data_IF_311235683650
#
_entry.id   IF_311235683650
#
_cell.length_a   1.000
_cell.length_b   1.000
_cell.length_c   1.000
_cell.angle_alpha   90.00
_cell.angle_beta   90.00
_cell.angle_gamma   90.00
#
_symmetry.space_group_name_H-M   'P 1'
#
loop_
_entity.id
_entity.type
_entity.pdbx_description
1 polymer ?
#
# COMPACT_ATOMS: atom_id res chain seq x y z
N UNK A 1 10.77 58.29 -34.44
CA UNK A 1 11.68 57.09 -34.69
C UNK A 1 12.88 57.15 -33.78
N UNK A 2 12.94 56.15 -33.34
CA UNK A 2 14.42 55.64 -32.29
C UNK A 2 14.03 53.91 -32.31
N UNK A 3 15.07 52.87 -32.95
CA UNK A 3 15.02 51.85 -33.16
C UNK A 3 15.50 50.83 -31.71
N UNK A 4 14.54 50.13 -31.41
CA UNK A 4 14.26 48.90 -30.65
C UNK A 4 15.49 47.88 -30.46
N UNK A 5 16.67 48.02 -29.49
CA UNK A 5 17.63 46.85 -29.46
C UNK A 5 16.99 45.78 -28.95
N UNK A 6 16.65 45.05 -29.98
CA UNK A 6 16.70 43.49 -29.50
C UNK A 6 18.36 43.06 -28.47
N UNK A 7 18.14 42.88 -27.60
CA UNK A 7 18.83 42.03 -26.80
C UNK A 7 18.83 40.74 -27.44
N UNK A 8 20.48 39.93 -27.44
CA UNK A 8 20.56 38.73 -27.59
C UNK A 8 20.32 38.05 -26.85
N UNK A 9 19.68 36.37 -26.97
CA UNK A 9 19.14 35.73 -26.23
C UNK A 9 20.45 34.82 -25.86
N UNK A 10 21.47 34.46 -24.68
CA UNK A 10 22.32 33.94 -24.24
C UNK A 10 21.64 32.84 -23.89
N UNK A 11 21.57 32.04 -24.96
CA UNK A 11 21.33 30.55 -24.91
C UNK A 11 22.53 29.54 -24.72
N UNK A 12 23.40 30.17 -23.91
CA UNK A 12 24.26 29.34 -23.61
C UNK A 12 23.78 28.20 -22.60
N UNK A 13 23.24 26.89 -22.70
CA UNK A 13 23.52 25.53 -22.40
C UNK A 13 24.60 24.93 -22.13
N UNK A 14 25.11 25.54 -21.00
CA UNK A 14 26.30 24.67 -20.03
C UNK A 14 25.61 23.52 -19.59
N UNK A 15 25.88 22.63 -20.73
CA UNK A 15 25.72 20.90 -19.97
C UNK A 15 27.31 20.59 -19.77
N UNK A 16 26.93 20.48 -18.22
CA UNK A 16 28.56 20.30 -17.18
C UNK A 16 28.89 18.92 -17.98
N UNK A 17 30.05 18.74 -18.40
CA UNK A 17 30.97 17.41 -18.64
C UNK A 17 29.79 16.20 -17.75
N UNK A 18 29.75 15.12 -18.47
CA UNK A 18 29.53 13.80 -18.08
C UNK A 18 30.26 13.32 -17.02
N UNK A 19 30.61 13.93 -15.94
CA UNK A 19 31.57 12.99 -14.80
C UNK A 19 30.92 11.46 -14.85
N UNK A 20 31.95 10.15 -15.18
CA UNK A 20 31.60 8.75 -14.99
C UNK A 20 31.50 8.79 -13.20
N UNK A 21 29.77 7.62 -13.11
CA UNK A 21 29.66 7.83 -11.97
C UNK A 21 30.88 7.18 -10.82
N UNK A 22 31.25 7.73 -9.62
CA UNK A 22 32.81 6.79 -8.94
C UNK A 22 32.18 5.53 -8.78
N UNK A 23 33.32 5.08 -8.66
CA UNK A 23 33.36 3.51 -8.69
C UNK A 23 32.37 3.29 -6.85
N UNK A 24 32.45 4.47 -5.92
CA UNK A 24 32.06 4.26 -4.35
C UNK A 24 30.61 4.33 -4.61
N UNK A 25 29.95 4.95 -5.67
CA UNK A 25 28.93 5.60 -6.04
C UNK A 25 27.73 4.24 -6.58
N UNK A 26 28.70 3.53 -7.84
CA UNK A 26 28.17 2.27 -8.44
C UNK A 26 28.33 1.07 -7.83
N UNK A 27 28.88 0.64 -6.89
CA UNK A 27 29.30 -0.35 -6.11
C UNK A 27 27.90 -0.55 -4.90
N UNK A 28 27.31 -0.16 -4.37
CA UNK A 28 25.96 0.01 -3.76
C UNK A 28 24.80 -0.12 -4.60
N UNK A 29 25.12 0.79 -5.59
CA UNK A 29 23.50 0.75 -6.37
C UNK A 29 23.88 -0.75 -7.21
N UNK A 30 24.88 -0.93 -7.36
CA UNK A 30 24.95 -2.59 -8.37
C UNK A 30 24.71 -3.18 -7.71
N UNK A 31 25.21 -3.51 -6.13
CA UNK A 31 25.09 -4.53 -5.56
C UNK A 31 23.00 -4.51 -4.93
N UNK A 32 22.57 -3.21 -4.82
CA UNK A 32 20.95 -3.02 -4.56
C UNK A 32 20.24 -3.54 -5.70
N UNK A 33 20.74 -3.02 -7.17
CA UNK A 33 20.22 -3.48 -8.61
C UNK A 33 20.33 -5.35 -8.34
N UNK A 34 21.06 -6.14 -8.60
CA UNK A 34 21.29 -7.34 -7.85
C UNK A 34 20.51 -7.71 -6.77
N UNK A 35 20.55 -7.50 -5.37
CA UNK A 35 19.87 -7.97 -4.93
C UNK A 35 18.18 -7.51 -5.23
N UNK A 36 18.11 -6.90 -5.71
CA UNK A 36 16.77 -6.15 -6.20
C UNK A 36 16.29 -7.74 -7.20
N UNK A 37 17.29 -7.85 -8.08
CA UNK A 37 16.72 -8.71 -8.86
C UNK A 37 16.38 -10.27 -8.27
N UNK A 38 17.04 -10.37 -7.05
CA UNK A 38 17.42 -11.63 -6.57
C UNK A 38 15.65 -12.80 -6.35
N UNK A 39 14.64 -12.02 -6.21
CA UNK A 39 13.13 -12.33 -6.22
C UNK A 39 12.76 -12.96 -7.52
N UNK A 40 12.80 -12.25 -8.48
CA UNK A 40 12.86 -12.01 -9.88
C UNK A 40 12.86 -13.60 -10.36
N UNK A 41 14.27 -13.02 -10.43
CA UNK A 41 15.88 -14.48 -10.95
C UNK A 41 14.78 -15.75 -9.78
N UNK A 42 15.03 -15.64 -9.13
CA UNK A 42 14.42 -17.23 -8.22
C UNK A 42 13.34 -17.36 -8.49
N UNK A 43 12.48 -16.65 -8.95
CA UNK A 43 10.65 -17.13 -9.26
C UNK A 43 10.78 -17.54 -10.70
N UNK A 44 11.59 -16.45 -11.35
CA UNK A 44 11.85 -16.96 -12.88
C UNK A 44 12.02 -18.67 -13.40
N UNK A 45 13.53 -18.74 -12.31
CA UNK A 45 14.36 -19.57 -12.30
C UNK A 45 13.26 -21.21 -12.16
N UNK A 46 12.76 -20.85 -10.95
CA UNK A 46 12.27 -21.97 -10.60
C UNK A 46 10.33 -22.27 -11.19
N UNK A 47 10.02 -21.47 -11.53
CA UNK A 47 9.03 -21.77 -12.99
C UNK A 47 9.71 -22.37 -14.28
N UNK A 48 11.15 -21.90 -14.56
CA UNK A 48 11.65 -22.51 -15.81
C UNK A 48 11.74 -23.67 -15.52
N UNK A 49 12.43 -24.33 -14.50
CA UNK A 49 12.78 -25.43 -14.14
C UNK A 49 11.65 -26.87 -13.66
N UNK A 50 10.45 -26.44 -13.64
CA UNK A 50 9.36 -27.14 -13.36
C UNK A 50 8.62 -27.38 -14.41
N UNK A 51 9.10 -26.39 -15.83
CA UNK A 51 8.65 -27.36 -17.06
C UNK A 51 6.92 -26.42 -17.21
N UNK A 52 6.88 -26.07 -18.67
CA UNK A 52 5.61 -25.20 -19.35
C UNK A 52 4.41 -26.42 -19.24
N UNK A 53 4.49 -27.88 -19.01
CA UNK A 53 3.86 -28.87 -19.42
C UNK A 53 2.99 -28.79 -17.27
N UNK A 54 4.19 -28.78 -16.48
CA UNK A 54 3.86 -28.89 -14.87
C UNK A 54 3.08 -27.44 -14.80
N UNK A 55 3.32 -26.76 -14.95
CA UNK A 55 2.83 -24.84 -15.16
C UNK A 55 1.47 -24.96 -15.97
N UNK A 56 1.49 -25.74 -16.90
CA UNK A 56 -0.08 -25.69 -17.50
C UNK A 56 -0.73 -26.57 -16.39
N UNK A 57 -0.53 -27.55 -16.25
CA UNK A 57 -0.89 -28.36 -15.54
C UNK A 57 -1.63 -27.73 -14.11
N UNK A 58 -1.00 -27.39 -13.50
CA UNK A 58 -0.64 -26.54 -11.80
C UNK A 58 -2.11 -25.53 -12.18
N UNK A 59 -2.04 -24.40 -13.10
CA UNK A 59 -3.09 -23.83 -13.57
C UNK A 59 -4.36 -24.10 -13.90
N UNK A 60 -4.41 -24.70 -14.36
CA UNK A 60 -6.24 -25.39 -14.42
C UNK A 60 -6.24 -26.36 -13.35
N UNK A 61 -5.69 -26.73 -12.54
CA UNK A 61 -6.22 -27.38 -11.27
C UNK A 61 -7.15 -26.27 -10.52
N UNK A 62 -8.83 -27.05 -10.03
CA UNK A 62 -9.69 -26.36 -9.78
C UNK A 62 -9.19 -25.56 -7.99
N UNK A 63 -8.29 -26.05 -7.66
CA UNK A 63 -7.35 -25.27 -6.29
C UNK A 63 -7.11 -23.91 -7.31
N UNK A 64 -6.29 -23.94 -7.65
CA UNK A 64 -5.74 -22.79 -8.29
C UNK A 64 -6.71 -22.16 -8.60
N UNK A 65 -7.68 -22.10 -9.10
CA UNK A 65 -8.96 -21.01 -9.84
C UNK A 65 -9.84 -21.05 -8.49
N UNK A 66 -9.85 -21.31 -7.36
CA UNK A 66 -10.84 -21.59 -6.21
C UNK A 66 -9.76 -20.04 -5.85
N UNK A 67 -8.12 -20.55 -5.64
CA UNK A 67 -7.22 -19.26 -5.34
C UNK A 67 -7.90 -18.00 -5.42
N UNK A 68 -7.53 -17.84 -6.74
CA UNK A 68 -7.84 -16.96 -7.94
C UNK A 68 -9.40 -15.92 -7.39
N UNK A 69 -10.55 -16.96 -7.16
CA UNK A 69 -11.33 -16.26 -7.40
C UNK A 69 -11.47 -15.38 -5.81
N UNK A 70 -11.06 -16.66 -5.06
CA UNK A 70 -11.04 -15.62 -3.81
C UNK A 70 -10.32 -14.48 -3.47
N UNK A 71 -8.95 -14.46 -3.97
CA UNK A 71 -8.20 -13.35 -3.77
C UNK A 71 -8.86 -11.93 -4.87
N UNK A 72 -9.50 -12.80 -5.84
CA UNK A 72 -10.10 -11.70 -6.93
C UNK A 72 -11.25 -11.13 -5.79
N UNK A 73 -12.01 -11.75 -5.38
CA UNK A 73 -13.18 -11.47 -4.58
C UNK A 73 -13.31 -10.76 -3.31
N UNK A 74 -11.74 -11.15 -2.54
CA UNK A 74 -11.20 -10.12 -1.61
C UNK A 74 -11.10 -8.79 -1.96
N UNK A 75 -9.86 -8.19 -2.87
CA UNK A 75 -9.09 -7.34 -3.34
C UNK A 75 -10.91 -6.82 -4.22
N UNK A 76 -11.50 -6.58 -5.22
CA UNK A 76 -12.16 -5.90 -5.45
C UNK A 76 -13.67 -5.72 -4.09
N UNK A 77 -13.81 -6.91 -3.25
CA UNK A 77 -14.74 -6.20 -2.84
C UNK A 77 -13.75 -5.33 -1.50
N UNK A 78 -13.00 -5.42 -0.76
CA UNK A 78 -12.34 -4.46 -0.03
C UNK A 78 -12.24 -3.42 -0.62
N UNK A 79 -12.01 -3.54 -1.63
CA UNK A 79 -11.81 -2.17 -2.76
C UNK A 79 -12.94 -1.37 -3.21
N UNK A 80 -13.51 -1.83 -3.38
CA UNK A 80 -15.15 -1.12 -3.29
C UNK A 80 -15.39 -0.58 -1.92
N UNK A 81 -15.48 -1.53 -1.52
CA UNK A 81 -15.95 -1.28 0.45
C UNK A 81 -15.54 0.52 1.22
N UNK A 82 -14.06 0.20 1.15
CA UNK A 82 -13.44 1.40 1.20
C UNK A 82 -13.54 2.48 0.06
N UNK A 83 -13.66 2.52 -1.11
CA UNK A 83 -14.20 3.43 -1.93
C UNK A 83 -15.38 3.97 -1.59
N UNK A 84 -16.40 3.58 -0.86
CA UNK A 84 -17.65 4.06 -0.78
C UNK A 84 -17.61 4.88 0.58
N UNK A 85 -16.46 4.01 1.55
CA UNK A 85 -16.55 4.26 2.75
C UNK A 85 -15.87 5.37 2.77
N UNK A 86 -14.47 5.71 2.35
CA UNK A 86 -13.41 6.52 2.13
C UNK A 86 -14.38 7.69 1.48
N UNK A 87 -15.16 7.66 0.55
CA UNK A 87 -15.48 8.83 -0.29
C UNK A 87 -16.75 9.34 0.22
N UNK A 88 -17.75 9.06 0.75
CA UNK A 88 -18.42 9.17 1.72
C UNK A 88 -17.97 10.07 3.44
N UNK A 89 -16.87 9.57 3.96
CA UNK A 89 -16.71 10.33 4.87
C UNK A 89 -16.09 11.63 4.41
N UNK A 90 -14.85 11.52 3.44
CA UNK A 90 -14.32 12.70 2.84
C UNK A 90 -15.06 13.65 2.29
N UNK A 91 -15.97 13.04 1.83
CA UNK A 91 -17.41 14.42 1.16
C UNK A 91 -18.50 14.82 2.56
N UNK A 92 -18.54 13.90 3.59
CA UNK A 92 -19.24 14.17 4.94
C UNK A 92 -18.48 14.98 5.53
N UNK A 93 -17.40 15.16 6.04
CA UNK A 93 -15.99 15.73 6.84
C UNK A 93 -15.71 17.29 6.00
N UNK A 94 -15.46 17.25 4.61
CA UNK A 94 -15.01 18.28 4.00
C UNK A 94 -16.36 19.30 3.63
N UNK A 95 -17.40 18.87 2.89
CA UNK A 95 -18.59 19.26 2.56
C UNK A 95 -19.76 19.62 3.97
N UNK A 96 -19.82 19.26 4.55
CA UNK A 96 -20.73 18.84 5.59
C UNK A 96 -20.80 20.40 6.78
N UNK A 97 -21.38 20.51 7.63
CA UNK A 97 -21.75 21.17 9.00
C UNK A 97 -21.46 20.13 10.29
N UNK A 98 -20.96 19.02 10.00
CA UNK A 98 -20.74 18.30 10.86
C UNK A 98 -19.68 18.46 12.06
N UNK A 99 -20.45 18.60 13.38
CA UNK A 99 -20.23 19.17 14.54
C UNK A 99 -18.82 18.49 14.98
N UNK A 100 -17.86 18.64 15.42
CA UNK A 100 -16.43 18.03 15.34
C UNK A 100 -15.68 17.94 14.84
N UNK A 101 -15.81 18.08 13.37
CA UNK A 101 -14.87 17.50 12.10
C UNK A 101 -13.74 17.61 11.95
N UNK A 102 -13.01 18.11 12.79
CA UNK A 102 -11.63 17.95 12.91
C UNK A 102 -10.87 16.72 13.71
N UNK A 103 -12.21 16.43 15.22
CA UNK A 103 -11.82 15.86 15.53
C UNK A 103 -12.23 14.20 15.07
N UNK A 104 -13.38 14.17 14.21
CA UNK A 104 -13.58 13.10 13.19
C UNK A 104 -12.63 12.77 12.34
N UNK A 105 -11.68 13.51 11.98
CA UNK A 105 -10.67 13.61 10.81
C UNK A 105 -10.07 12.60 11.34
N UNK A 106 -9.71 12.72 12.59
CA UNK A 106 -8.50 12.20 13.59
C UNK A 106 -8.70 10.52 13.78
N UNK A 107 -9.98 10.77 14.63
CA UNK A 107 -10.46 9.79 15.06
C UNK A 107 -10.98 8.18 14.06
N UNK A 108 -11.11 8.82 13.15
CA UNK A 108 -11.59 7.69 11.86
C UNK A 108 -10.00 7.03 11.18
N UNK A 109 -8.78 7.96 11.48
CA UNK A 109 -7.70 7.10 10.80
C UNK A 109 -7.63 5.97 11.95
N UNK A 110 -7.75 5.93 12.94
CA UNK A 110 -7.32 5.02 14.38
C UNK A 110 -7.60 3.40 14.12
N UNK A 111 -8.45 3.31 13.27
CA UNK A 111 -8.55 1.82 12.53
C UNK A 111 -7.41 1.16 11.61
N UNK A 112 -6.86 2.14 11.06
CA UNK A 112 -5.56 2.04 10.42
C UNK A 112 -4.24 1.65 11.33
N UNK A 113 -4.16 2.30 12.29
CA UNK A 113 -3.13 2.23 13.34
C UNK A 113 -3.20 0.83 13.99
N UNK A 114 -4.61 -0.15 14.06
CA UNK A 114 -4.19 -0.88 14.83
C UNK A 114 -3.90 -1.87 13.48
N UNK A 115 -2.53 -2.84 13.80
CA UNK A 115 -2.36 -3.89 12.85
C UNK A 115 -3.45 -5.05 12.46
N UNK A 116 -3.61 -5.21 10.92
CA UNK A 116 -4.56 -5.71 10.48
C UNK A 116 -4.40 -7.44 11.20
N UNK A 117 -3.76 -7.88 11.35
CA UNK A 117 -3.07 -9.21 11.84
C UNK A 117 -4.47 -9.45 12.78
N UNK A 118 -3.86 -8.06 14.27
CA UNK A 118 -4.69 -8.20 15.69
C UNK A 118 -5.97 -8.28 15.59
N UNK A 119 -6.51 -7.32 14.38
CA UNK A 119 -8.04 -7.04 14.46
C UNK A 119 -8.49 -8.02 13.89
N UNK A 120 -8.13 -8.96 12.56
CA UNK A 120 -8.42 -10.23 12.38
C UNK A 120 -8.30 -11.21 13.43
N UNK A 121 -7.35 -11.29 14.52
CA UNK A 121 -7.17 -12.02 15.87
C UNK A 121 -8.60 -11.62 16.50
N UNK A 122 -8.71 -10.35 17.11
CA UNK A 122 -9.90 -10.40 17.96
C UNK A 122 -11.35 -10.42 17.26
N UNK A 123 -11.62 -10.33 16.48
CA UNK A 123 -13.01 -10.63 15.50
C UNK A 123 -13.51 -12.02 15.43
N UNK A 124 -12.10 -12.79 14.74
CA UNK A 124 -12.13 -14.05 14.85
C UNK A 124 -12.30 -14.59 16.29
N UNK A 125 -11.91 -14.53 17.47
CA UNK A 125 -11.81 -14.99 18.77
C UNK A 125 -13.17 -14.19 19.44
N UNK A 126 -13.76 -12.73 18.65
CA UNK A 126 -15.19 -12.76 19.01
C UNK A 126 -16.32 -13.72 18.59
N UNK A 127 -16.48 -14.56 17.23
CA UNK A 127 -16.68 -15.04 16.44
C UNK A 127 -16.56 -15.95 15.74
N UNK A 128 -16.48 -16.78 15.49
CA UNK A 128 -16.01 -17.72 14.29
C UNK A 128 -16.74 -17.71 13.03
N UNK A 129 -17.66 -17.35 12.97
CA UNK A 129 -19.02 -16.64 11.73
C UNK A 129 -17.92 -15.05 11.21
N UNK A 130 -16.34 -14.85 11.57
CA UNK A 130 -16.10 -13.92 11.10
C UNK A 130 -14.53 -14.64 10.50
N UNK A 131 -14.97 -16.32 10.35
CA UNK A 131 -13.94 -16.17 8.87
C UNK A 131 -14.09 -16.65 7.73
N UNK A 132 -13.46 -16.98 7.14
CA UNK A 132 -13.58 -16.35 5.57
C UNK A 132 -13.55 -15.33 4.46
N UNK A 133 -14.28 -15.12 3.51
CA UNK A 133 -14.27 -14.40 2.90
C UNK A 133 -15.01 -12.87 2.99
N UNK A 134 -16.10 -13.08 3.82
CA UNK A 134 -17.44 -12.35 4.35
C UNK A 134 -16.23 -11.50 5.63
N UNK A 135 -15.87 -12.33 6.23
CA UNK A 135 -15.25 -12.11 7.61
C UNK A 135 -13.80 -11.26 7.09
N UNK A 136 -13.17 -11.89 6.61
CA UNK A 136 -12.08 -10.80 5.27
C UNK A 136 -12.00 -9.31 5.08
N UNK A 137 -13.45 -9.53 4.30
CA UNK A 137 -13.85 -8.51 3.48
C UNK A 137 -14.15 -6.66 4.44
N UNK A 138 -14.60 -7.71 5.77
CA UNK A 138 -15.44 -6.57 6.62
C UNK A 138 -14.09 -6.26 7.57
N UNK A 139 -13.72 -6.94 8.12
CA UNK A 139 -12.24 -6.34 8.51
C UNK A 139 -11.14 -5.55 8.52
N UNK A 140 -11.07 -6.16 6.78
CA UNK A 140 -9.41 -5.54 5.88
C UNK A 140 -10.13 -3.86 5.53
N UNK A 141 -11.74 -4.28 5.13
CA UNK A 141 -12.34 -3.03 4.90
C UNK A 141 -11.91 -1.83 5.98
N UNK A 142 -12.71 -2.39 7.46
CA UNK A 142 -12.15 -1.71 8.36
C UNK A 142 -10.62 -0.88 8.65
N UNK A 143 -10.12 -1.86 8.47
CA UNK A 143 -8.35 -1.58 8.67
C UNK A 143 -7.81 -0.22 7.90
N UNK A 144 -8.38 -0.47 5.80
CA UNK A 144 -8.04 0.23 5.20
C UNK A 144 -8.53 1.29 4.43
N UNK A 145 -9.83 1.16 4.60
CA UNK A 145 -10.66 2.53 4.44
C UNK A 145 -10.07 3.82 4.17
N UNK A 146 -9.15 4.48 5.50
CA UNK A 146 -8.76 5.61 5.78
C UNK A 146 -7.73 5.86 4.25
N UNK A 147 -6.85 4.68 3.52
CA UNK A 147 -6.48 4.91 2.55
C UNK A 147 -7.47 5.70 1.52
N UNK A 148 -8.31 5.34 1.34
CA UNK A 148 -9.18 5.91 -0.14
C UNK A 148 -9.82 7.71 0.88
N UNK A 149 -9.95 7.55 2.08
CA UNK A 149 -10.42 8.59 2.83
C UNK A 149 -9.19 10.00 3.17
N UNK A 150 -8.24 9.67 3.00
CA UNK A 150 -7.31 10.93 3.07
C UNK A 150 -6.77 11.20 2.23
N UNK A 151 -6.98 10.82 0.88
CA UNK A 151 -6.58 11.55 -0.59
C UNK A 151 -8.03 12.15 -1.45
N UNK A 152 -8.78 11.72 -1.28
CA UNK A 152 -9.78 12.34 -1.47
C UNK A 152 -10.22 13.42 -0.53
N UNK A 153 -10.13 13.36 1.05
CA UNK A 153 -10.22 14.53 1.88
C UNK A 153 -9.57 15.75 1.23
N UNK A 154 -8.42 15.32 1.45
CA UNK A 154 -7.20 16.26 0.75
C UNK A 154 -7.30 17.05 -0.58
N UNK A 155 -7.89 16.08 -2.03
CA UNK A 155 -8.50 16.44 -2.81
C UNK A 155 -9.49 17.50 -2.69
N UNK A 156 -10.76 17.12 -2.22
CA UNK A 156 -12.18 17.84 -1.90
C UNK A 156 -11.89 19.11 -0.78
N UNK A 157 -10.41 19.38 -0.58
CA UNK A 157 -10.22 20.35 0.56
C UNK A 157 -9.21 21.37 -0.36
N UNK A 158 -8.52 21.12 -1.35
CA UNK A 158 -8.07 22.20 -2.49
C UNK A 158 -9.27 22.28 -3.57
N UNK A 159 -10.11 21.78 -3.50
CA UNK A 159 -10.82 21.82 -4.65
C UNK A 159 -11.23 22.83 -5.33
N UNK A 160 -11.27 23.96 -6.09
CA UNK A 160 -12.03 25.14 -6.46
C UNK A 160 -13.83 24.65 -6.54
N UNK A 161 -14.29 25.73 -5.47
CA UNK A 161 -15.69 25.12 -5.88
C UNK A 161 -16.47 26.50 -6.45
N UNK A 162 -15.88 27.02 -7.88
CA UNK A 162 -16.37 28.10 -8.56
C UNK A 162 -16.99 26.83 -9.81
N UNK A 163 -16.37 25.65 -10.23
CA UNK A 163 -16.52 24.71 -10.70
C UNK A 163 -18.04 24.10 -10.59
N UNK A 164 -17.99 23.38 -8.96
CA UNK A 164 -19.40 23.82 -8.70
C UNK A 164 -20.67 24.86 -8.97
N UNK A 165 -19.82 25.58 -8.62
CA UNK A 165 -20.64 26.99 -8.45
C UNK A 165 -21.48 27.75 -9.79
N UNK A 166 -20.91 27.71 -10.99
CA UNK A 166 -21.10 27.90 -12.30
C UNK A 166 -22.06 26.67 -12.89
N UNK A 167 -21.77 25.04 -12.19
CA UNK A 167 -22.88 24.47 -12.79
C UNK A 167 -23.99 24.50 -12.01
N UNK A 168 -23.92 25.36 -10.71
CA UNK A 168 -25.43 25.54 -9.99
C UNK A 168 -26.10 26.38 -10.96
N UNK A 169 -25.57 27.73 -11.44
CA UNK A 169 -25.78 28.28 -12.22
C UNK A 169 -26.12 28.33 -13.62
N UNK A 170 -25.98 26.80 -13.95
CA UNK A 170 -26.74 26.47 -15.45
C UNK A 170 -27.87 25.87 -14.76
N UNK A 171 -28.37 25.58 -13.87
CA UNK A 171 -29.70 25.05 -13.27
C UNK A 171 -29.27 23.38 -12.96
N UNK A 172 -28.17 22.88 -12.43
CA UNK A 172 -27.50 22.02 -11.85
C UNK A 172 -28.40 21.91 -10.66
N UNK A 173 -28.96 20.33 -10.18
CA UNK A 173 -29.39 20.26 -8.77
C UNK A 173 -28.18 19.71 -8.22
N UNK A 174 -28.09 19.67 -6.50
CA UNK A 174 -26.75 19.29 -5.97
C UNK A 174 -26.07 17.89 -6.31
N UNK A 175 -27.37 17.06 -6.00
CA UNK A 175 -26.80 15.71 -6.59
C UNK A 175 -26.11 15.85 -7.89
N UNK A 176 -26.78 16.32 -8.90
CA UNK A 176 -26.60 16.25 -10.50
C UNK A 176 -24.45 16.94 -10.44
N UNK A 177 -24.70 18.00 -9.33
CA UNK A 177 -23.48 18.87 -9.17
C UNK A 177 -22.17 17.90 -8.81
N UNK A 178 -22.74 16.65 -7.68
CA UNK A 178 -21.88 15.72 -7.33
C UNK A 178 -21.79 14.97 -8.30
N UNK A 179 -22.45 14.20 -9.13
CA UNK A 179 -22.25 13.04 -10.00
C UNK A 179 -21.65 13.52 -11.43
N UNK A 180 -21.83 14.88 -11.94
CA UNK A 180 -21.10 15.40 -13.12
C UNK A 180 -19.84 16.14 -13.05
N UNK A 181 -19.63 16.52 -11.67
CA UNK A 181 -18.47 17.14 -11.57
C UNK A 181 -17.70 17.22 -10.42
N UNK A 182 -18.05 16.89 -9.12
CA UNK A 182 -17.17 16.99 -7.77
C UNK A 182 -16.68 15.34 -8.30
N UNK A 183 -17.72 14.35 -8.38
CA UNK A 183 -17.16 12.94 -8.48
C UNK A 183 -16.08 12.81 -9.42
N UNK A 184 -16.21 12.90 -10.93
CA UNK A 184 -15.11 13.22 -11.81
C UNK A 184 -13.81 14.08 -11.39
N UNK A 185 -14.14 15.31 -10.89
CA UNK A 185 -12.99 15.82 -10.06
C UNK A 185 -12.11 15.01 -9.15
N UNK A 186 -12.54 14.13 -7.98
CA UNK A 186 -12.32 13.15 -7.01
C UNK A 186 -11.79 11.94 -7.74
N UNK A 187 -11.99 11.00 -9.28
CA UNK A 187 -12.17 10.34 -9.36
C UNK A 187 -10.36 9.76 -9.22
N UNK A 188 -9.29 10.10 -10.10
CA UNK A 188 -8.15 10.06 -9.50
C UNK A 188 -7.72 10.09 -8.41
N UNK A 189 -8.32 10.41 -7.23
CA UNK A 189 -7.79 10.50 -5.68
C UNK A 189 -8.22 9.05 -5.18
N UNK A 190 -9.71 8.92 -5.76
CA UNK A 190 -10.05 7.65 -5.37
C UNK A 190 -9.39 6.18 -6.17
N UNK A 191 -9.44 6.76 -7.09
CA UNK A 191 -8.58 5.34 -8.09
C UNK A 191 -7.16 5.35 -7.10
N UNK A 192 -6.89 6.53 -7.11
CA UNK A 192 -5.22 6.12 -6.71
C UNK A 192 -4.92 5.11 -5.20
N UNK A 193 -6.11 5.80 -4.01
CA UNK A 193 -6.69 4.84 -2.71
C UNK A 193 -6.99 3.76 -3.13
N UNK A 194 -7.68 2.98 -3.98
CA UNK A 194 -8.36 2.07 -4.62
C UNK A 194 -7.42 1.07 -4.96
N UNK A 195 -6.61 1.26 -5.84
CA UNK A 195 -5.15 0.63 -6.22
C UNK A 195 -4.45 0.54 -5.72
N UNK A 196 -3.73 1.09 -4.43
CA UNK A 196 -3.25 0.93 -3.52
C UNK A 196 -3.60 -0.27 -2.38
N UNK A 197 -5.27 0.10 -1.90
CA UNK A 197 -6.06 -0.81 -1.52
C UNK A 197 -5.97 -2.66 -2.50
N UNK A 198 -6.01 -2.22 -3.52
CA UNK A 198 -5.83 -3.77 -4.01
C UNK A 198 -4.43 -4.18 -3.94
N UNK A 199 -3.66 -3.66 -4.32
CA UNK A 199 -1.86 -4.10 -4.06
C UNK A 199 -2.16 -4.68 -2.51
N UNK A 200 -2.42 -3.80 -1.75
CA UNK A 200 -2.38 -3.94 -0.61
C UNK A 200 -3.18 -5.80 -0.18
N UNK A 201 -4.09 -6.02 -0.88
CA UNK A 201 -5.06 -7.04 -1.15
C UNK A 201 -4.49 -8.47 -1.31
N UNK A 202 -3.64 -8.41 -2.31
CA UNK A 202 -2.61 -9.44 -3.22
C UNK A 202 -1.59 -9.80 -2.02
N UNK A 203 -0.61 -8.87 -1.61
CA UNK A 203 0.32 -8.87 -1.00
C UNK A 203 0.00 -9.75 0.90
N UNK A 204 -1.46 -9.18 1.57
CA UNK A 204 -1.93 -9.33 2.75
C UNK A 204 -1.69 -11.16 3.11
N UNK A 205 -0.87 -11.26 4.14
CA UNK A 205 -0.92 -12.31 4.74
C UNK A 205 -1.29 -12.97 5.67
N UNK A 206 -0.84 -11.93 6.89
CA UNK A 206 -1.05 -12.17 8.58
C UNK A 206 -2.55 -12.14 8.85
N UNK A 207 -2.92 -11.10 7.99
CA UNK A 207 -4.44 -11.28 8.76
C UNK A 207 -5.29 -12.35 7.75
N UNK A 208 -5.39 -12.57 6.60
CA UNK A 208 -5.65 -13.84 5.78
C UNK A 208 -5.96 -15.05 6.45
N UNK A 209 -4.36 -15.41 6.96
CA UNK A 209 -4.17 -16.68 7.56
C UNK A 209 -5.26 -16.89 8.95
N UNK A 210 -4.86 -15.56 9.89
CA UNK A 210 -5.90 -16.15 10.66
C UNK A 210 -7.29 -15.83 10.71
N UNK A 211 -8.13 -14.95 9.56
CA UNK A 211 -9.21 -15.75 9.27
C UNK A 211 -9.55 -16.58 7.91
N UNK A 212 -8.39 -17.59 7.79
CA UNK A 212 -8.44 -18.76 7.51
C UNK A 212 -9.20 -18.70 6.46
N UNK A 213 -8.73 -17.56 5.43
CA UNK A 213 -9.25 -17.12 3.82
C UNK A 213 -8.18 -17.77 3.09
N UNK A 214 -8.46 -18.79 2.22
CA UNK A 214 -7.16 -19.30 1.40
C UNK A 214 -7.28 -18.41 0.29
N UNK A 215 -6.57 -17.69 -0.17
CA UNK A 215 -5.53 -16.75 -1.01
C UNK A 215 -4.41 -17.36 -1.63
N UNK A 216 -3.55 -16.89 -2.57
CA UNK A 216 -2.44 -16.87 -3.46
C UNK A 216 -1.00 -16.98 -1.82
N UNK A 217 -1.27 -15.76 -0.97
CA UNK A 217 -0.48 -15.72 -0.57
C UNK A 217 -0.36 -16.53 1.18
N UNK A 218 -1.46 -17.03 1.22
CA UNK A 218 -1.76 -18.40 2.07
C UNK A 218 -1.36 -19.50 1.76
N UNK A 219 -1.61 -20.02 0.00
CA UNK A 219 -1.34 -20.81 -0.05
C UNK A 219 -0.20 -21.30 -0.96
N UNK A 220 0.57 -19.92 -1.36
CA UNK A 220 2.49 -20.17 -1.36
C UNK A 220 3.25 -20.78 0.22
N UNK A 221 2.47 -20.02 1.34
CA UNK A 221 2.99 -20.28 2.29
C UNK A 221 2.96 -21.88 3.14
N UNK A 222 1.94 -22.46 2.53
CA UNK A 222 1.40 -23.83 2.99
C UNK A 222 2.17 -24.46 2.34
N UNK A 223 2.29 -23.96 0.47
CA UNK A 223 3.30 -25.27 -0.05
C UNK A 223 3.95 -25.26 0.36
N UNK A 224 4.89 -24.20 0.94
CA UNK A 224 6.52 -24.05 1.44
C UNK A 224 6.88 -24.59 2.88
N UNK A 225 6.25 -24.17 3.72
CA UNK A 225 6.30 -24.28 4.91
C UNK A 225 5.71 -26.03 5.30
N UNK A 226 4.38 -26.44 5.37
CA UNK A 226 3.64 -27.25 4.96
C UNK A 226 4.39 -28.72 4.20
N UNK A 227 3.94 -28.52 3.09
CA UNK A 227 4.01 -29.53 2.37
C UNK A 227 5.57 -29.78 1.68
N UNK A 228 6.26 -28.54 1.80
CA UNK A 228 7.91 -28.63 1.11
C UNK A 228 8.06 -28.24 0.32
N UNK A 229 7.40 -28.23 -0.95
CA UNK A 229 7.25 -28.15 -2.38
C UNK A 229 7.88 -26.65 -2.31
N UNK A 230 8.69 -26.37 -2.27
CA UNK A 230 9.51 -25.07 -3.10
C UNK A 230 9.01 -24.86 -4.53
N UNK A 231 9.22 -25.84 -5.57
CA UNK A 231 8.43 -25.68 -6.98
C UNK A 231 6.83 -25.36 -6.95
N UNK A 232 6.26 -25.77 -6.49
CA UNK A 232 4.75 -25.30 -6.41
C UNK A 232 4.57 -24.17 -5.93
N UNK A 233 5.61 -23.65 -4.32
CA UNK A 233 5.14 -22.45 -4.02
C UNK A 233 5.49 -21.64 -4.51
N UNK A 234 6.93 -21.27 -5.73
CA UNK A 234 7.14 -20.79 -6.93
C UNK A 234 6.71 -20.21 -7.86
N UNK A 235 5.62 -21.77 -8.58
CA UNK A 235 4.81 -21.28 -9.68
C UNK A 235 3.48 -20.72 -9.29
N UNK A 236 3.37 -20.54 -7.71
CA UNK A 236 1.73 -19.85 -7.39
C UNK A 236 2.24 -18.30 -6.95
N UNK A 237 4.02 -18.56 -6.51
CA UNK A 237 4.06 -16.78 -6.66
C UNK A 237 4.41 -16.24 -7.57
N UNK A 238 4.37 -16.96 -8.60
CA UNK A 238 4.86 -16.57 -10.32
C UNK A 238 3.42 -15.87 -10.82
N UNK A 239 2.29 -16.68 -10.73
CA UNK A 239 1.21 -16.01 -11.17
C UNK A 239 0.60 -15.07 -10.27
N UNK A 240 0.88 -15.07 -8.93
CA UNK A 240 0.45 -13.85 -8.18
C UNK A 240 1.39 -12.64 -8.46
N UNK A 241 2.61 -12.65 -8.85
CA UNK A 241 3.79 -11.25 -9.11
C UNK A 241 2.87 -11.04 -10.62
N UNK A 242 2.45 -11.88 -11.53
CA UNK A 242 1.90 -11.69 -13.21
C UNK A 242 0.50 -10.83 -12.67
N UNK A 243 0.00 -11.16 -12.04
CA UNK A 243 -1.46 -10.34 -11.10
C UNK A 243 -0.85 -8.78 -10.49
N UNK A 244 0.26 -8.80 -9.76
CA UNK A 244 0.80 -7.82 -8.75
C UNK A 244 0.98 -6.58 -10.06
N UNK A 245 1.96 -7.23 -10.98
CA UNK A 245 2.52 -6.46 -12.47
C UNK A 245 1.30 -5.81 -13.26
N UNK A 246 0.30 -6.52 -13.34
CA UNK A 246 -1.02 -6.14 -14.06
C UNK A 246 -1.82 -4.68 -13.14
N UNK A 247 -1.76 -5.60 -11.75
CA UNK A 247 -2.55 -4.18 -10.95
C UNK A 247 -1.58 -2.87 -11.08
N UNK A 248 -0.01 -2.98 -10.97
CA UNK A 248 0.84 -1.88 -10.78
C UNK A 248 0.65 -1.19 -12.41
N UNK A 249 1.04 -1.82 -13.45
CA UNK A 249 0.87 -1.42 -15.11
C UNK A 249 -0.46 -0.35 -14.76
N UNK A 250 -1.69 -1.30 -14.22
CA UNK A 250 -3.05 -0.44 -14.14
C UNK A 250 -2.91 1.12 -13.53
N UNK A 251 -2.07 0.58 -12.50
CA UNK A 251 -1.95 1.90 -11.43
C UNK A 251 -1.20 3.15 -11.81
N UNK A 252 -0.28 2.56 -13.05
CA UNK A 252 0.59 3.71 -13.81
C UNK A 252 -0.47 4.22 -14.71
N UNK A 253 -0.71 3.66 -15.51
CA UNK A 253 -1.87 4.25 -16.61
C UNK A 253 -3.07 5.12 -16.51
N UNK A 254 -3.51 5.02 -14.79
CA UNK A 254 -4.32 5.91 -14.04
C UNK A 254 -3.92 7.25 -13.89
N UNK A 255 -2.59 7.12 -12.70
CA UNK A 255 -1.58 8.39 -11.78
C UNK A 255 -1.22 9.17 -13.53
N UNK A 256 -1.12 8.95 -14.51
CA UNK A 256 -0.24 9.58 -15.71
C UNK A 256 -1.35 10.45 -16.32
N UNK A 257 -2.49 10.17 -16.08
CA UNK A 257 -3.72 10.96 -16.53
C UNK A 257 -4.19 11.90 -15.67
N UNK A 258 -3.61 11.85 -14.48
CA UNK A 258 -4.18 13.25 -13.00
C UNK A 258 -3.17 14.13 -13.57
N UNK A 259 -2.10 14.31 -13.84
CA UNK A 259 -0.96 15.42 -13.96
C UNK A 259 -1.77 16.73 -14.33
N UNK A 260 -3.39 16.42 -15.08
CA UNK A 260 -3.83 17.73 -15.81
C UNK A 260 -4.84 18.93 -14.79
N UNK A 261 -4.87 18.82 -13.38
CA UNK A 261 -5.98 18.91 -13.21
C UNK A 261 -5.65 20.23 -11.99
N UNK A 262 -4.20 20.84 -12.13
CA UNK A 262 -3.61 22.40 -11.92
C UNK A 262 -3.76 23.29 -12.31
N UNK A 263 -5.09 23.73 -12.61
CA UNK A 263 -5.21 24.92 -13.59
C UNK A 263 -6.04 26.06 -12.97
N UNK A 264 -5.09 26.95 -12.40
CA UNK A 264 -5.75 27.90 -11.19
C UNK A 264 -4.57 28.13 -10.20
N UNK A 265 -3.94 29.64 -10.23
CA UNK A 265 -3.20 30.24 -9.48
C UNK A 265 -3.97 31.19 -8.45
N UNK A 266 -4.83 30.50 -8.41
CA UNK A 266 -5.93 31.65 -6.95
C UNK A 266 -6.00 30.65 -5.58
N UNK A 267 -6.02 31.80 -4.67
CA UNK A 267 -6.48 30.91 -3.44
C UNK A 267 -7.83 30.39 -3.62
N UNK A 268 -7.49 28.84 -3.36
CA UNK A 268 -8.92 27.76 -3.51
C UNK A 268 -10.01 28.86 -2.39
N UNK A 269 -11.42 29.27 -3.04
CA UNK A 269 -12.52 29.34 -2.37
C UNK A 269 -12.75 28.53 -1.74
N UNK A 270 -13.27 28.48 0.51
CA UNK A 270 -13.67 27.53 0.62
C UNK A 270 -15.12 27.01 0.23
N UNK A 271 -15.49 26.61 0.15
CA UNK A 271 -17.08 25.77 0.00
C UNK A 271 -17.99 25.97 0.84
N UNK A 272 -19.05 26.70 1.01
CA UNK A 272 -20.41 27.16 2.30
C UNK A 272 -20.73 25.59 2.33
N UNK A 273 -20.06 25.24 3.92
CA UNK A 273 -20.96 24.25 4.17
C UNK A 273 -22.38 23.70 4.32
N UNK A 274 -22.73 22.24 3.36
CA UNK A 274 -23.77 21.71 3.25
C UNK A 274 -24.19 21.47 5.17
N UNK A 275 -25.66 22.33 5.57
CA UNK A 275 -26.53 21.78 6.24
C UNK A 275 -27.03 20.89 6.83
N UNK A 276 -26.98 19.84 7.50
CA UNK A 276 -27.00 18.35 7.80
C UNK A 276 -28.56 18.07 8.13
N UNK A 277 -28.75 19.90 9.02
CA UNK A 277 -30.33 19.37 9.96
C UNK A 277 -30.17 18.13 10.57
N UNK A 278 -31.50 17.31 10.54
CA UNK A 278 -31.48 16.46 11.30
C UNK A 278 -30.97 14.93 10.88
N UNK A 279 -29.92 15.07 9.75
CA UNK A 279 -29.30 14.16 9.26
C UNK A 279 -27.78 14.15 10.08
N UNK A 280 -27.90 15.00 10.92
CA UNK A 280 -26.53 15.60 11.48
C UNK A 280 -26.22 14.28 12.34
N UNK A 281 -27.22 13.87 12.89
CA UNK A 281 -26.99 12.48 13.83
C UNK A 281 -26.83 11.49 13.21
N UNK A 282 -27.45 10.97 12.13
CA UNK A 282 -27.14 9.94 11.22
C UNK A 282 -25.63 9.81 11.02
N UNK A 283 -24.86 11.51 10.99
CA UNK A 283 -24.26 11.34 10.11
C UNK A 283 -22.83 11.12 11.27
N UNK A 284 -22.93 11.60 12.35
CA UNK A 284 -22.34 11.36 13.56
C UNK A 284 -22.62 9.54 14.37
N UNK A 285 -23.82 9.16 13.96
CA UNK A 285 -23.90 7.77 14.45
C UNK A 285 -23.16 7.01 13.51
N UNK A 286 -22.68 7.14 11.60
CA UNK A 286 -22.47 6.43 10.99
C UNK A 286 -20.81 6.68 11.60
N UNK A 287 -20.05 7.82 11.63
CA UNK A 287 -18.75 8.04 12.24
C UNK A 287 -18.62 7.07 13.42
N UNK A 288 -19.57 7.38 14.35
CA UNK A 288 -19.21 6.74 15.03
C UNK A 288 -18.94 5.19 15.44
N UNK A 289 -20.17 4.23 14.48
CA UNK A 289 -19.93 2.85 14.01
C UNK A 289 -18.67 2.34 13.59
N UNK A 290 -18.36 3.44 12.81
CA UNK A 290 -17.17 2.89 11.94
C UNK A 290 -15.82 2.88 13.23
N UNK A 291 -15.55 3.94 13.69
CA UNK A 291 -14.87 3.99 14.64
C UNK A 291 -14.93 2.77 15.73
N UNK A 292 -16.14 2.04 16.53
CA UNK A 292 -16.81 1.29 17.17
C UNK A 292 -16.12 0.07 16.66
N UNK A 293 -16.53 0.07 15.52
CA UNK A 293 -16.94 -1.64 14.66
C UNK A 293 -14.80 -1.47 14.32
N UNK A 294 -14.40 -0.83 13.83
CA UNK A 294 -12.90 -0.62 13.37
C UNK A 294 -11.76 -0.85 14.30
N UNK A 295 -11.89 0.30 15.51
CA UNK A 295 -11.13 0.48 16.56
C UNK A 295 -11.64 -0.22 18.12
N UNK A 296 -12.88 -0.14 18.10
CA UNK A 296 -13.41 0.01 19.48
C UNK A 296 -13.35 -1.77 19.58
N UNK A 297 -13.93 -2.58 18.84
CA UNK A 297 -14.04 -3.99 18.82
C UNK A 297 -12.29 -4.51 19.20
N UNK A 298 -11.53 -4.38 18.36
CA UNK A 298 -9.86 -4.74 18.64
C UNK A 298 -9.49 -4.53 19.53
N UNK A 299 -9.77 -3.10 20.07
CA UNK A 299 -9.27 -2.84 21.62
C UNK A 299 -9.70 -3.16 22.76
N UNK A 300 -11.34 -2.77 22.62
CA UNK A 300 -11.61 -3.89 23.72
C UNK A 300 -12.07 -5.45 24.01
N UNK A 301 -11.53 -6.12 23.03
CA UNK A 301 -11.20 -7.52 22.85
C UNK A 301 -9.93 -7.74 23.79
N UNK A 302 -9.28 -7.02 23.43
CA UNK A 302 -7.29 -6.91 23.87
C UNK A 302 -7.53 -6.27 25.37
N UNK A 303 -8.64 -5.16 25.84
CA UNK A 303 -8.65 -5.19 27.12
C UNK A 303 -9.56 -6.16 28.34
N UNK A 304 -10.24 -6.59 27.34
CA UNK A 304 -11.12 -8.12 27.97
C UNK A 304 -10.20 -9.11 28.51
N UNK A 305 -9.15 -9.38 27.45
CA UNK A 305 -8.31 -10.43 27.26
C UNK A 305 -7.49 -9.93 29.01
N UNK A 306 -6.71 -8.63 28.73
CA UNK A 306 -5.88 -8.29 29.47
C UNK A 306 -6.45 -8.22 30.71
N UNK A 307 -7.61 -8.46 30.72
CA UNK A 307 -8.10 -8.08 32.71
C UNK A 307 -8.81 -9.84 33.46
N UNK A 308 -9.15 -10.18 31.86
CA UNK A 308 -9.63 -12.05 32.05
C UNK A 308 -8.85 -12.71 31.63
N UNK A 309 -7.88 -12.46 31.30
CA UNK A 309 -6.54 -13.69 31.05
C UNK A 309 -5.78 -13.40 32.21
N UNK A 310 -6.11 -15.51 32.48
CA UNK A 310 -5.45 -16.23 33.95
C UNK A 310 -3.90 -16.13 34.06
N UNK A 311 -3.16 -15.54 33.31
CA UNK A 311 -1.86 -15.37 33.40
C UNK A 311 -1.53 -14.62 34.78
N UNK A 312 -1.29 -15.41 35.59
CA UNK A 312 -1.21 -14.40 36.63
C UNK A 312 -0.06 -13.61 37.06
N UNK A 313 1.15 -13.45 36.00
CA UNK A 313 2.00 -12.51 35.92
C UNK A 313 1.85 -11.83 34.73
N UNK A 314 0.99 -10.70 34.25
CA UNK A 314 2.10 -9.92 33.46
C UNK A 314 3.25 -9.89 32.87
N UNK A 315 3.64 -10.64 31.79
CA UNK A 315 5.17 -10.65 31.66
C UNK A 315 5.86 -9.57 31.34
N UNK A 316 6.58 -8.25 31.83
CA UNK A 316 6.82 -6.81 31.66
C UNK A 316 8.10 -7.09 31.15
N UNK A 317 8.98 -7.86 31.74
CA UNK A 317 10.53 -8.36 31.28
C UNK A 317 10.43 -8.60 29.64
N UNK A 318 9.20 -10.03 29.85
CA UNK A 318 9.24 -10.52 28.43
C UNK A 318 8.90 -9.41 27.40
N UNK A 319 8.21 -8.26 27.36
CA UNK A 319 7.40 -7.68 27.01
C UNK A 319 8.28 -6.64 26.25
N UNK A 320 9.30 -6.32 27.47
CA UNK A 320 10.01 -4.99 27.48
C UNK A 320 11.24 -5.35 26.53
N UNK A 321 11.59 -7.01 26.57
CA UNK A 321 12.75 -7.31 25.45
C UNK A 321 12.39 -7.39 24.48
N UNK A 322 11.19 -7.90 23.83
CA UNK A 322 10.19 -8.19 22.83
C UNK A 322 10.29 -6.96 22.17
N UNK A 323 9.74 -5.45 22.76
CA UNK A 323 10.24 -4.46 22.48
C UNK A 323 11.47 -3.51 21.75
N UNK A 324 12.08 -3.59 22.85
CA UNK A 324 13.83 -3.44 22.64
C UNK A 324 14.19 -4.24 21.54
N UNK A 325 13.72 -5.64 21.05
CA UNK A 325 13.87 -6.44 19.81
C UNK A 325 13.34 -5.57 18.91
N UNK A 326 12.14 -5.37 19.00
CA UNK A 326 11.06 -4.99 17.75
C UNK A 326 12.09 -3.58 17.08
N UNK A 327 12.34 -2.88 18.42
CA UNK A 327 12.58 -0.98 18.13
C UNK A 327 14.34 -1.46 17.43
N UNK A 328 14.76 -2.35 18.11
CA UNK A 328 16.10 -2.21 17.44
C UNK A 328 16.36 -3.18 16.12
N UNK A 329 15.37 -3.67 15.80
CA UNK A 329 15.32 -4.16 14.42
C UNK A 329 14.75 -3.02 13.29
N UNK A 330 13.83 -2.57 13.76
CA UNK A 330 13.05 -1.31 13.18
C UNK A 330 13.99 -0.25 12.97
N UNK A 331 14.98 0.17 13.74
CA UNK A 331 15.88 1.32 13.62
C UNK A 331 17.12 0.62 12.97
N UNK A 332 17.38 -0.66 12.88
CA UNK A 332 18.38 -1.10 12.09
C UNK A 332 18.08 -1.42 10.15
N UNK A 333 16.97 -1.62 10.12
CA UNK A 333 16.56 -1.68 8.96
C UNK A 333 16.47 -0.66 8.39
N UNK A 334 15.83 0.70 9.55
CA UNK A 334 15.66 2.00 8.38
C UNK A 334 16.66 2.31 8.16
N UNK A 335 17.87 2.20 9.31
CA UNK A 335 19.52 2.56 8.66
C UNK A 335 19.83 2.02 7.78
N UNK A 336 19.78 0.93 7.43
CA UNK A 336 19.78 0.09 5.84
C UNK A 336 19.37 0.27 4.81
N UNK A 337 18.32 0.57 5.13
CA UNK A 337 17.08 1.41 4.08
C UNK A 337 17.95 2.68 3.54
N UNK A 338 18.17 3.17 4.52
CA UNK A 338 18.60 4.84 4.09
C UNK A 338 19.90 4.53 3.65
N UNK A 339 20.82 3.81 3.90
CA UNK A 339 22.55 3.51 3.96
C UNK A 339 21.87 3.22 1.95
N UNK A 340 20.83 1.99 1.92
CA UNK A 340 20.96 1.38 0.37
C UNK A 340 20.24 2.71 -0.50
N UNK A 341 18.97 3.38 0.04
CA UNK A 341 18.28 4.71 -0.57
C UNK A 341 19.32 5.83 -1.09
N UNK A 342 20.24 6.55 -0.36
CA UNK A 342 21.13 7.26 -0.65
C UNK A 342 21.98 7.54 -1.46
N UNK A 343 22.93 6.07 -1.87
CA UNK A 343 23.53 6.16 -3.47
C UNK A 343 22.67 6.27 -4.69
N UNK A 344 21.24 5.67 -4.20
CA UNK A 344 20.49 5.33 -5.55
C UNK A 344 20.19 6.59 -5.82
N UNK A 345 19.53 7.72 -5.12
CA UNK A 345 19.18 9.31 -5.21
C UNK A 345 19.99 10.30 -5.61
N UNK A 346 21.79 9.72 -5.22
CA UNK A 346 22.63 10.77 -5.95
C UNK A 346 22.64 10.20 -7.02
N UNK A 347 22.85 9.06 -7.64
CA UNK A 347 22.85 8.42 -8.91
C UNK A 347 21.61 8.91 -9.70
N UNK A 348 20.34 9.22 -9.60
CA UNK A 348 19.07 9.44 -10.12
C UNK A 348 19.38 11.15 -10.62
N UNK A 349 19.87 11.70 -9.02
CA UNK A 349 20.01 13.57 -9.65
C UNK A 349 21.41 13.46 -10.30
N UNK A 350 22.37 12.80 -9.84
CA UNK A 350 23.76 13.33 -10.93
C UNK A 350 24.10 13.13 -12.29
N UNK A 351 23.23 11.65 -12.55
CA UNK A 351 23.90 10.88 -13.62
C UNK A 351 22.50 10.75 -13.80
N UNK A 352 21.98 10.94 -15.61
CA UNK A 352 20.84 10.46 -16.13
C UNK A 352 21.89 9.48 -17.15
N UNK A 353 21.53 8.13 -16.60
CA UNK A 353 21.62 6.39 -17.34
C UNK A 353 20.87 5.48 -16.89
N UNK A 354 20.94 5.01 -17.69
CA UNK A 354 20.07 3.26 -18.28
C UNK A 354 19.88 3.01 -16.25
N UNK A 355 21.39 3.09 -16.15
CA UNK A 355 21.66 2.58 -14.57
C UNK A 355 20.69 2.60 -13.56
N UNK A 356 20.47 4.66 -14.04
CA UNK A 356 19.99 5.75 -13.15
C UNK A 356 18.42 4.99 -12.83
N UNK A 357 18.19 4.56 -14.46
CA UNK A 357 16.15 4.56 -14.73
C UNK A 357 16.01 3.14 -14.24
N UNK A 358 17.11 2.10 -14.17
CA UNK A 358 16.86 1.19 -13.53
C UNK A 358 16.73 0.62 -11.71
N UNK A 359 18.00 1.42 -11.41
CA UNK A 359 18.12 1.55 -10.07
C UNK A 359 16.95 1.96 -9.08
N UNK A 360 15.89 2.96 -9.91
CA UNK A 360 14.89 4.00 -9.07
C UNK A 360 14.27 3.00 -9.40
N UNK A 361 13.27 2.73 -10.67
CA UNK A 361 12.26 1.30 -11.16
C UNK A 361 12.74 0.41 -10.23
N UNK A 362 13.98 -0.64 -10.28
CA UNK A 362 13.31 -1.95 -9.50
C UNK A 362 12.92 -1.85 -8.47
N UNK A 363 13.15 -1.16 -7.30
CA UNK A 363 12.79 -1.17 -5.88
C UNK A 363 11.09 -1.00 -5.69
N UNK A 364 10.74 -0.31 -6.82
CA UNK A 364 9.02 -0.36 -7.16
C UNK A 364 8.19 -1.66 -7.53
N UNK A 365 9.25 -2.36 -8.31
CA UNK A 365 8.95 -3.53 -8.61
C UNK A 365 9.05 -4.66 -7.53
N UNK A 366 9.64 -4.48 -6.77
CA UNK A 366 9.70 -5.32 -5.41
C UNK A 366 8.79 -4.93 -4.79
N UNK A 367 8.86 -3.69 -4.27
CA UNK A 367 7.13 -3.36 -3.25
C UNK A 367 5.72 -3.75 -4.19
N UNK A 368 5.64 -4.29 -5.53
CA UNK A 368 4.58 -5.10 -5.60
C UNK A 368 5.01 -6.96 -5.55
N UNK A 369 6.09 -7.18 -4.88
CA UNK A 369 5.77 -8.27 -4.67
C UNK A 369 5.85 -8.76 -3.39
N UNK A 370 5.04 -9.70 -2.64
CA UNK A 370 4.47 -10.14 -1.48
C UNK A 370 5.39 -10.52 -0.93
N UNK A 371 5.62 -9.77 0.37
CA UNK A 371 6.72 -10.07 1.10
C UNK A 371 7.16 -11.57 1.68
N UNK A 372 6.30 -12.77 2.02
CA UNK A 372 6.74 -13.82 1.68
C UNK A 372 7.57 -14.34 0.74
N UNK A 373 7.27 -14.02 -0.43
CA UNK A 373 8.09 -14.05 -1.48
C UNK A 373 9.25 -13.69 -1.32
N UNK A 374 9.69 -12.82 -1.31
CA UNK A 374 10.97 -11.88 -1.04
C UNK A 374 11.97 -12.70 0.22
N UNK A 375 10.92 -13.16 1.19
CA UNK A 375 11.27 -13.76 2.27
C UNK A 375 11.79 -15.36 2.22
N UNK A 376 11.21 -16.23 1.42
CA UNK A 376 11.43 -17.53 0.28
C UNK A 376 12.84 -16.88 -0.16
N UNK A 377 12.97 -15.92 -1.08
CA UNK A 377 14.33 -16.37 -1.98
C UNK A 377 15.42 -15.94 -1.12
N UNK A 378 15.33 -15.37 -0.17
CA UNK A 378 16.41 -14.92 0.84
C UNK A 378 16.97 -16.21 1.83
N UNK A 379 15.64 -17.16 2.13
CA UNK A 379 16.27 -18.24 2.90
C UNK A 379 15.93 -18.88 1.81
N UNK A 380 16.35 -19.85 0.66
CA UNK A 380 16.44 -20.18 -0.31
C UNK A 380 18.57 -19.87 -0.72
N UNK A 381 18.28 -18.52 -1.16
CA UNK A 381 19.50 -18.17 -1.17
C UNK A 381 20.71 -17.88 -0.24
N UNK A 382 20.50 -18.17 1.32
CA UNK A 382 21.03 -18.01 2.44
C UNK A 382 21.50 -19.03 2.15
N UNK A 383 20.40 -20.04 2.41
CA UNK A 383 20.42 -22.36 2.64
C UNK A 383 21.61 -22.08 1.69
N UNK A 384 21.48 -22.12 0.06
CA UNK A 384 22.82 -22.89 -0.68
C UNK A 384 23.96 -21.89 -1.25
N UNK A 385 23.94 -20.46 -0.73
CA UNK A 385 25.29 -20.13 -1.00
C UNK A 385 25.98 -19.33 -0.32
N UNK A 386 25.34 -18.75 0.96
CA UNK A 386 25.64 -18.39 2.44
C UNK A 386 25.30 -18.73 3.64
N UNK A 387 25.21 -20.08 3.42
CA UNK A 387 25.01 -20.68 5.15
C UNK A 387 25.13 -19.92 6.43
N UNK A 388 25.66 -19.46 6.63
CA UNK A 388 26.28 -18.78 8.09
C UNK A 388 25.43 -17.78 7.90
N UNK A 389 24.65 -17.00 6.94
CA UNK A 389 23.75 -15.82 7.15
C UNK A 389 22.77 -16.44 7.38
N UNK A 390 21.99 -17.26 7.45
CA UNK A 390 20.72 -18.05 7.36
C UNK A 390 20.34 -18.29 9.14
N UNK A 391 19.41 -18.01 9.19
CA UNK A 391 18.54 -17.28 10.32
C UNK A 391 19.19 -16.45 11.14
N UNK A 392 19.96 -15.61 10.46
CA UNK A 392 21.03 -14.58 11.20
C UNK A 392 19.79 -12.98 11.08
N UNK A 393 19.76 -12.38 12.01
CA UNK A 393 19.10 -10.69 11.75
C UNK A 393 20.10 -9.97 10.84
N UNK A 394 21.06 -10.14 10.24
CA UNK A 394 21.73 -9.68 9.19
C UNK A 394 20.57 -9.90 7.71
N UNK A 395 20.17 -11.29 7.47
CA UNK A 395 19.69 -11.13 6.43
C UNK A 395 17.81 -11.33 6.53
N UNK A 396 17.15 -11.00 7.87
CA UNK A 396 15.97 -9.91 8.56
C UNK A 396 16.06 -8.57 8.15
N UNK A 397 17.30 -7.79 8.62
CA UNK A 397 17.42 -6.37 8.45
C UNK A 397 17.08 -6.15 6.48
N UNK A 398 18.25 -6.96 5.57
CA UNK A 398 17.73 -7.45 4.73
C UNK A 398 16.35 -6.75 4.03
N UNK A 399 16.07 -8.07 4.51
CA UNK A 399 14.81 -8.37 3.79
C UNK A 399 13.78 -7.00 4.40
N UNK A 400 13.25 -6.66 5.61
CA UNK A 400 13.12 -5.47 5.66
C UNK A 400 13.50 -4.09 4.99
N UNK A 401 15.07 -3.85 4.67
CA UNK A 401 15.41 -3.26 3.96
C UNK A 401 14.80 -3.09 1.99
N UNK A 402 14.67 -4.14 1.54
CA UNK A 402 14.32 -4.37 -0.06
C UNK A 402 12.61 -3.97 0.36
N UNK A 403 12.27 -4.23 1.28
CA UNK A 403 10.69 -4.20 1.19
C UNK A 403 10.47 -2.40 1.42
N UNK A 404 10.95 -1.77 2.08
CA UNK A 404 10.71 -0.53 2.71
C UNK A 404 11.59 0.45 1.38
N UNK A 405 12.05 -0.29 0.78
CA UNK A 405 13.33 0.92 -0.22
C UNK A 405 12.33 1.77 -0.83
N UNK A 406 11.24 1.64 -1.57
CA UNK A 406 10.69 2.14 -2.45
C UNK A 406 10.35 3.54 -1.54
N UNK A 407 9.51 2.92 -0.59
CA UNK A 407 9.22 4.09 0.64
C UNK A 407 10.56 5.23 0.95
N UNK A 408 11.40 4.64 0.99
CA UNK A 408 12.34 5.68 1.29
C UNK A 408 13.00 6.60 0.06
N UNK A 409 12.59 5.93 -1.06
CA UNK A 409 13.32 6.48 -2.45
C UNK A 409 12.77 7.56 -2.85
N UNK A 410 11.09 7.74 -2.71
CA UNK A 410 9.91 8.19 -2.49
C UNK A 410 10.01 10.04 -2.45
N UNK A 411 10.71 10.06 -1.69
CA UNK A 411 11.05 11.92 -1.02
C UNK A 411 12.62 12.38 -2.03
N UNK A 412 13.09 11.53 -2.78
CA UNK A 412 14.50 11.73 -3.23
C UNK A 412 14.08 12.30 -4.87
#
# INVERSE_FOLDING_TARGET
>A
MTPSQSAPALRGGFSPPRKRPSIWLLLPVLLLVGLSLLPLVYVGLKAWQAGWAEAVHLLWRPYVFGLLRNTLALMVGVTVACAVIGLSLAWLLERSNLPGRRIWGVILCLPFAVPAFVSSFTWVSLSAQFEGLGGAILVMTLSKYPLVFLPVAATLRNLDTSLEESARTLGQNRTGVFFKVTLPLLWPAVLGGALLIALHMLVEFGALSILGLQTFTTAIYQQFELEFSNTNAAMLSALLLVLCLLLLWLELRVRGTARHIRTGQGAARRATPLRLGPWCVVAQLYCLLLVVVGSGVPLGMLGYWLVKGSSAAFPVAAIGEALLTSLSLALGGAALCLALALPVGLLVVRHRGRLAIWAERLPYLLHALPGLVIALTLVYFALHYVPAMYQTTGVLLLAYALLSLPLAQAPV
#
